data_IF_218511665087
#
_entry.id   IF_218511665087
#
_cell.length_a   1.000
_cell.length_b   1.000
_cell.length_c   1.000
_cell.angle_alpha   90.00
_cell.angle_beta   90.00
_cell.angle_gamma   90.00
#
_symmetry.space_group_name_H-M   'P 1'
#
loop_
_entity.id
_entity.type
_entity.pdbx_description
1 polymer ?
#
# COMPACT_ATOMS: atom_id res chain seq x y z
N UNK A 1 -3.47 -15.63 11.17
CA UNK A 1 -2.46 -14.45 10.75
C UNK A 1 -1.66 -14.00 11.58
N UNK A 2 -0.78 -13.93 11.68
CA UNK A 2 -0.05 -13.02 12.85
C UNK A 2 0.32 -11.94 12.84
N UNK A 3 -0.05 -10.93 13.60
CA UNK A 3 0.27 -9.69 13.48
C UNK A 3 1.77 -9.26 14.69
N UNK A 4 2.10 -7.96 14.09
CA UNK A 4 3.09 -7.20 14.81
C UNK A 4 2.49 -6.30 15.17
N UNK A 5 2.62 -5.94 16.27
CA UNK A 5 1.75 -4.63 17.18
C UNK A 5 3.06 -3.26 17.04
N UNK A 6 2.40 -2.39 16.63
CA UNK A 6 3.47 -1.15 16.71
C UNK A 6 3.40 -0.57 18.02
N UNK A 7 4.19 0.38 18.16
CA UNK A 7 4.06 1.06 19.29
C UNK A 7 3.03 2.06 19.70
N UNK A 8 2.06 2.28 18.15
CA UNK A 8 1.02 3.19 18.85
C UNK A 8 -0.04 2.36 18.81
N UNK A 9 -0.12 1.03 18.84
CA UNK A 9 -0.84 0.09 19.14
C UNK A 9 -1.64 -0.65 17.82
N UNK A 10 -1.14 -0.10 16.92
CA UNK A 10 -1.26 -0.31 15.39
C UNK A 10 -1.28 -2.07 15.48
N UNK A 11 -1.99 -2.77 14.93
CA UNK A 11 -1.65 -4.26 15.03
C UNK A 11 -1.00 -4.15 12.82
N UNK A 12 -0.49 -4.67 12.86
CA UNK A 12 0.16 -5.08 11.16
C UNK A 12 0.17 -6.37 10.79
N UNK A 13 -0.38 -7.04 10.13
CA UNK A 13 -0.22 -8.35 9.77
C UNK A 13 0.89 -9.02 9.35
N UNK A 14 1.77 -9.68 9.57
CA UNK A 14 3.59 -10.00 9.49
C UNK A 14 3.31 -10.35 7.84
N UNK A 15 2.84 -11.14 7.39
CA UNK A 15 2.81 -11.86 5.85
C UNK A 15 1.80 -10.59 5.00
N UNK A 16 2.66 -10.07 4.04
CA UNK A 16 2.16 -9.25 2.88
C UNK A 16 2.24 -9.38 1.95
N UNK A 17 1.56 -9.09 0.91
CA UNK A 17 1.56 -9.52 -0.66
C UNK A 17 2.04 -7.94 -1.07
N UNK A 18 3.57 -8.29 -1.62
CA UNK A 18 4.02 -7.00 -2.54
C UNK A 18 3.78 -6.80 -3.91
N UNK A 19 3.51 -5.72 -4.45
CA UNK A 19 3.11 -5.48 -5.78
C UNK A 19 4.39 -4.98 -6.65
N UNK A 20 5.65 -4.67 -6.08
CA UNK A 20 6.52 -3.87 -7.01
C UNK A 20 6.92 -5.09 -8.22
N UNK A 21 6.76 -4.05 -9.22
CA UNK A 21 7.18 -4.30 -10.52
C UNK A 21 5.92 -5.46 -11.04
N UNK A 22 4.93 -4.92 -10.93
CA UNK A 22 3.76 -5.98 -11.16
C UNK A 22 3.11 -4.78 -12.29
N UNK A 23 2.66 -5.15 -13.66
CA UNK A 23 1.88 -4.16 -14.02
C UNK A 23 0.72 -3.59 -13.49
N UNK A 24 0.37 -2.42 -14.00
CA UNK A 24 -0.91 -2.24 -13.74
C UNK A 24 -2.12 -2.70 -14.75
N UNK A 25 -2.99 -3.62 -14.16
CA UNK A 25 -4.48 -3.91 -14.69
C UNK A 25 -4.72 -5.33 -14.64
N UNK A 26 -5.01 -6.12 -15.38
CA UNK A 26 -5.68 -7.11 -14.71
C UNK A 26 -5.03 -8.38 -13.95
N UNK A 27 -3.93 -8.35 -14.18
CA UNK A 27 -2.85 -9.48 -13.79
C UNK A 27 -2.57 -9.20 -11.88
N UNK A 28 -2.46 -7.75 -12.14
CA UNK A 28 -1.70 -7.12 -10.80
C UNK A 28 -3.89 -7.62 -10.07
N UNK A 29 -4.68 -7.08 -10.15
CA UNK A 29 -5.41 -7.00 -9.65
C UNK A 29 -5.99 -8.55 -9.63
N UNK A 30 -5.79 -9.62 -9.83
CA UNK A 30 -5.85 -10.53 -9.74
C UNK A 30 -4.75 -11.12 -8.85
N UNK A 31 -3.82 -10.84 -9.04
CA UNK A 31 -3.01 -11.08 -7.45
C UNK A 31 -3.40 -10.65 -6.75
N UNK A 32 -3.53 -9.74 -6.43
CA UNK A 32 -4.32 -8.93 -4.85
C UNK A 32 -5.20 -9.72 -4.51
N UNK A 33 -6.61 -9.86 -5.63
CA UNK A 33 -7.72 -10.90 -5.24
C UNK A 33 -7.25 -12.43 -4.54
N UNK A 34 -6.22 -12.68 -5.62
CA UNK A 34 -5.99 -14.22 -4.94
C UNK A 34 -5.48 -14.62 -3.97
N UNK A 35 -4.52 -13.38 -3.34
CA UNK A 35 -3.37 -13.36 -2.24
C UNK A 35 -4.84 -13.26 -1.00
N UNK A 36 -5.88 -12.22 -1.36
CA UNK A 36 -7.01 -12.44 -0.29
C UNK A 36 -7.55 -13.61 0.20
N UNK A 37 -8.29 -14.25 -0.88
CA UNK A 37 -8.86 -15.31 -0.88
C UNK A 37 -7.76 -16.24 -0.06
N UNK A 38 -6.63 -16.49 -0.42
CA UNK A 38 -5.95 -17.37 0.13
C UNK A 38 -5.44 -16.96 1.49
N UNK A 39 -6.22 -15.80 2.03
CA UNK A 39 -5.78 -15.53 3.35
C UNK A 39 -4.69 -14.36 3.59
N UNK A 40 -4.18 -13.81 2.87
CA UNK A 40 -3.14 -12.88 2.91
C UNK A 40 -3.89 -11.20 3.73
N UNK A 41 -3.56 -10.89 4.87
CA UNK A 41 -4.79 -10.13 5.07
C UNK A 41 -3.52 -8.44 4.95
N UNK A 42 -2.40 -8.10 4.38
CA UNK A 42 -1.67 -7.01 4.21
C UNK A 42 -0.95 -6.46 2.93
N UNK A 43 -1.62 -5.63 2.11
CA UNK A 43 -1.18 -5.61 0.08
C UNK A 43 -0.31 -4.14 0.62
N UNK A 44 0.99 -4.37 -0.15
CA UNK A 44 2.18 -3.30 0.33
C UNK A 44 2.45 -2.85 -1.56
N UNK A 45 2.08 -1.70 -1.23
CA UNK A 45 2.11 -0.97 -2.92
C UNK A 45 2.84 0.27 -2.61
N UNK A 46 2.88 1.33 -3.77
CA UNK A 46 3.78 2.62 -3.96
C UNK A 46 2.91 3.43 -4.88
N UNK A 47 3.11 4.51 -4.90
CA UNK A 47 2.45 5.26 -5.93
C UNK A 47 3.70 5.74 -7.56
N UNK A 48 4.77 5.32 -6.79
CA UNK A 48 5.75 5.09 -7.88
C UNK A 48 6.03 3.64 -9.01
N UNK A 49 5.25 2.83 -8.46
CA UNK A 49 5.07 1.47 -9.08
C UNK A 49 3.91 1.63 -9.87
N UNK A 50 2.77 2.57 -10.20
CA UNK A 50 1.93 2.65 -10.96
C UNK A 50 1.08 1.62 -10.91
N UNK A 51 0.36 1.19 -10.06
CA UNK A 51 -0.40 -0.07 -9.90
C UNK A 51 -1.45 0.13 -9.07
N UNK A 52 -1.70 1.51 -7.95
CA UNK A 52 -2.41 1.45 -7.50
C UNK A 52 -3.87 1.09 -7.95
N UNK A 53 -4.46 1.52 -8.65
CA UNK A 53 -5.98 1.04 -9.67
C UNK A 53 -5.62 -0.18 -9.25
N UNK A 54 -4.98 -1.05 -9.73
CA UNK A 54 -4.90 -2.46 -9.74
C UNK A 54 -5.17 -2.70 -8.58
N UNK A 55 -4.47 -2.55 -7.59
CA UNK A 55 -4.93 -3.02 -5.85
C UNK A 55 -5.76 -2.37 -5.49
N UNK A 56 -6.56 -1.62 -5.85
CA UNK A 56 -7.66 -1.11 -5.11
C UNK A 56 -9.05 -2.21 -6.01
N UNK A 57 -8.68 -2.33 -7.03
CA UNK A 57 -9.63 -3.33 -7.81
C UNK A 57 -9.72 -4.82 -7.38
N UNK A 58 -8.20 -5.48 -6.80
CA UNK A 58 -8.42 -6.62 -6.48
C UNK A 58 -8.91 -6.47 -5.26
N UNK A 59 -8.89 -5.76 -4.67
CA UNK A 59 -9.61 -5.64 -2.90
C UNK A 59 -10.76 -5.68 -3.74
N UNK A 60 -11.66 -4.77 -4.06
CA UNK A 60 -13.25 -4.78 -4.01
C UNK A 60 -13.32 -6.46 -5.09
N UNK A 61 -12.71 -6.66 -6.29
CA UNK A 61 -12.81 -7.80 -6.66
C UNK A 61 -12.65 -9.21 -5.10
N UNK A 62 -12.01 -9.32 -4.40
CA UNK A 62 -12.06 -9.81 -3.36
C UNK A 62 -13.43 -10.11 -2.64
N UNK A 63 -13.82 -8.89 -2.81
CA UNK A 63 -14.76 -9.07 -1.74
C UNK A 63 -15.11 -9.02 -0.02
N UNK A 64 -13.59 -8.76 0.55
CA UNK A 64 -13.49 -8.61 1.87
C UNK A 64 -13.87 -7.14 2.36
N UNK A 65 -14.06 -7.11 3.69
CA UNK A 65 -14.67 -5.97 4.24
C UNK A 65 -13.19 -5.23 4.18
N UNK A 66 -13.24 -3.87 3.76
CA UNK A 66 -12.13 -2.82 4.16
C UNK A 66 -11.22 -2.77 5.48
N UNK A 67 -12.15 -3.05 6.97
CA UNK A 67 -11.04 -3.02 7.81
C UNK A 67 -10.70 -4.94 8.18
N UNK A 68 -10.57 -5.88 7.15
CA UNK A 68 -10.15 -6.63 7.41
C UNK A 68 -8.70 -6.54 6.87
N UNK A 69 -8.39 -5.70 6.05
CA UNK A 69 -7.37 -5.61 4.96
C UNK A 69 -6.39 -4.39 5.42
N UNK A 70 -4.79 -4.84 5.58
CA UNK A 70 -4.66 -3.78 6.08
C UNK A 70 -3.73 -3.28 4.43
N UNK A 71 -3.67 -1.91 4.29
CA UNK A 71 -2.59 -1.22 2.98
C UNK A 71 -1.91 -0.34 3.28
N UNK A 72 -0.86 -0.81 2.64
CA UNK A 72 0.30 0.27 2.91
C UNK A 72 0.81 0.73 1.26
N UNK A 73 0.92 2.06 1.19
CA UNK A 73 1.07 2.84 -0.10
C UNK A 73 2.57 3.77 0.53
N UNK A 74 3.04 4.50 -0.88
CA UNK A 74 4.36 4.85 -0.07
C UNK A 74 4.34 6.55 -1.20
N UNK A 75 4.80 7.58 -0.35
CA UNK A 75 4.40 8.25 -1.30
C UNK A 75 6.43 8.66 -1.66
N UNK A 76 5.90 9.28 -2.91
CA UNK A 76 6.79 9.43 -4.04
C UNK A 76 7.92 10.47 -3.82
N UNK A 77 9.30 10.52 -3.85
CA UNK A 77 10.09 11.79 -3.72
C UNK A 77 10.13 12.96 -4.51
N UNK A 78 9.73 12.71 -5.55
CA UNK A 78 9.42 13.95 -6.83
C UNK A 78 8.19 14.68 -5.79
N UNK A 79 6.82 14.02 -5.73
CA UNK A 79 6.01 14.98 -4.64
C UNK A 79 6.12 15.77 -3.70
N UNK A 80 7.33 15.16 -3.06
CA UNK A 80 7.69 15.54 -1.80
C UNK A 80 8.79 17.05 -2.11
N UNK A 81 9.49 16.76 -2.81
CA UNK A 81 10.74 17.83 -3.83
C UNK A 81 9.17 18.69 -3.95
N UNK A 82 8.09 18.91 -4.51
CA UNK A 82 7.20 19.58 -5.20
C UNK A 82 6.23 20.29 -3.97
N UNK A 83 6.49 19.89 -2.72
CA UNK A 83 5.07 20.30 -2.30
C UNK A 83 3.93 19.83 -1.77
N UNK A 84 3.60 18.86 -2.84
CA UNK A 84 2.48 17.78 -3.13
C UNK A 84 2.49 16.81 -2.22
N UNK A 85 2.66 17.08 -1.09
CA UNK A 85 2.97 15.72 -0.11
C UNK A 85 1.22 15.33 0.46
N UNK A 86 0.17 15.99 0.32
CA UNK A 86 -1.17 15.72 0.76
C UNK A 86 -1.89 15.88 -0.37
N UNK A 87 -1.49 15.93 -1.84
CA UNK A 87 -2.26 16.19 -2.92
C UNK A 87 -2.01 14.81 -3.20
N UNK A 88 -1.01 14.19 -3.26
CA UNK A 88 0.26 12.97 -3.81
C UNK A 88 -0.94 11.86 -2.70
N UNK A 89 -1.26 11.98 -1.74
CA UNK A 89 -2.34 11.05 -0.58
C UNK A 89 -3.56 10.86 -0.68
N UNK A 90 -4.26 12.60 -1.47
CA UNK A 90 -5.38 12.29 -1.29
C UNK A 90 -5.30 11.55 -2.83
N UNK A 91 -4.69 11.85 -3.86
CA UNK A 91 -4.51 10.97 -5.08
C UNK A 91 -4.49 9.26 -5.18
N UNK A 92 -3.74 8.94 -3.89
CA UNK A 92 -3.46 7.43 -4.04
C UNK A 92 -4.82 7.20 -3.38
N UNK A 93 -5.31 7.60 -2.77
CA UNK A 93 -6.53 7.31 -2.21
C UNK A 93 -7.69 6.86 -3.11
N UNK A 94 -7.97 8.07 -4.23
CA UNK A 94 -9.05 7.99 -5.62
C UNK A 94 -8.43 7.18 -6.11
N UNK A 95 -7.22 6.64 -6.47
CA UNK A 95 -6.36 5.73 -7.25
C UNK A 95 -6.91 4.19 -6.71
N UNK A 96 -7.10 4.17 -5.93
CA UNK A 96 -7.52 2.51 -4.95
C UNK A 96 -8.62 2.93 -4.59
N UNK A 97 -9.37 4.09 -4.96
CA UNK A 97 -11.00 3.88 -4.28
C UNK A 97 -11.15 3.69 -2.63
N UNK A 98 -10.60 4.04 -1.63
CA UNK A 98 -10.25 3.74 -0.45
C UNK A 98 -10.62 4.93 0.06
N UNK A 99 -10.68 4.80 1.53
CA UNK A 99 -11.74 5.98 2.06
C UNK A 99 -10.14 6.19 3.34
N UNK A 100 -9.28 5.54 3.30
CA UNK A 100 -8.22 5.51 4.23
C UNK A 100 -6.82 4.36 3.96
N UNK A 101 -6.00 4.58 4.06
CA UNK A 101 -4.95 3.62 4.26
C UNK A 101 -4.21 3.80 5.36
N UNK A 102 -4.01 2.62 5.83
CA UNK A 102 -3.65 2.03 6.72
C UNK A 102 -2.10 2.32 7.44
N UNK A 103 -1.30 2.73 6.04
CA UNK A 103 0.26 2.98 6.50
C UNK A 103 0.38 3.92 5.22
N UNK A 104 1.06 4.88 5.57
CA UNK A 104 2.11 5.79 4.51
C UNK A 104 3.44 6.19 4.41
N UNK A 105 4.05 5.48 3.73
CA UNK A 105 5.27 5.46 3.86
C UNK A 105 5.88 6.63 3.07
N UNK A 106 7.46 7.46 3.32
CA UNK A 106 7.84 7.93 2.66
C UNK A 106 9.05 7.29 2.25
N UNK A 107 9.85 7.18 0.64
CA UNK A 107 10.58 6.64 0.36
C UNK A 107 11.94 7.39 0.18
N UNK A 108 12.25 8.37 0.86
CA UNK A 108 12.98 9.62 0.55
C UNK A 108 14.11 8.67 2.03
N UNK A 109 13.91 7.61 2.75
CA UNK A 109 14.80 7.33 3.99
C UNK A 109 15.42 6.32 3.29
N UNK A 110 14.96 5.67 1.90
CA UNK A 110 15.50 4.65 1.30
C UNK A 110 16.84 5.14 0.56
N UNK A 111 16.42 6.74 0.02
CA UNK A 111 17.94 6.61 -0.70
C UNK A 111 18.41 7.64 0.04
N UNK A 112 18.44 7.47 1.17
CA UNK A 112 19.97 7.72 2.50
C UNK A 112 19.39 7.07 4.03
N UNK A 113 19.85 5.65 3.11
CA UNK A 113 19.68 4.61 4.39
C UNK A 113 20.86 4.73 5.33
N UNK A 114 21.90 5.23 5.38
CA UNK A 114 22.79 5.22 6.54
C UNK A 114 22.70 6.42 7.58
N UNK A 115 21.91 7.48 7.05
CA UNK A 115 21.94 8.69 8.03
C UNK A 115 20.88 8.62 8.85
N UNK A 116 20.03 8.12 8.28
CA UNK A 116 18.42 8.20 9.15
C UNK A 116 17.58 7.11 9.14
N UNK A 117 18.40 5.83 9.49
CA UNK A 117 18.21 4.59 9.67
C UNK A 117 17.41 4.77 11.49
N UNK A 118 16.22 5.50 11.39
CA UNK A 118 16.18 5.96 12.30
C UNK A 118 14.73 6.00 12.70
#
# INVERSE_FOLDING_TARGET
MNYITLNNGVKIPQIGLGVFRTPDGADTANAVKWAIEAGYRHIDTAKVYGNEKSVGEGIRMSGIDRRDIFVTTKLWNEDIRQGRTKEAFLQSLEDMGLDYIDLYLSLIHISEPTRHSL
#
